data_IF_255970282543
#
_entry.id   IF_255970282543
#
_cell.length_a   1.000
_cell.length_b   1.000
_cell.length_c   1.000
_cell.angle_alpha   90.00
_cell.angle_beta   90.00
_cell.angle_gamma   90.00
#
_symmetry.space_group_name_H-M   'P 1'
#
loop_
_entity.id
_entity.type
_entity.pdbx_description
1 polymer ?
#
# COMPACT_ATOMS: atom_id res chain seq x y z
N UNK A 1 0.07 16.59 14.65
CA UNK A 1 0.68 15.89 15.06
C UNK A 1 1.90 16.55 15.96
N UNK A 2 2.47 16.17 17.18
CA UNK A 2 3.36 16.65 18.15
C UNK A 2 5.15 16.85 17.42
N UNK A 3 5.66 16.61 16.11
CA UNK A 3 7.08 16.54 15.62
C UNK A 3 6.77 17.56 14.23
N UNK A 4 7.44 18.57 14.04
CA UNK A 4 7.56 19.33 12.92
C UNK A 4 7.58 18.49 11.35
N UNK A 5 7.15 18.23 10.41
CA UNK A 5 7.06 17.78 9.25
C UNK A 5 6.91 15.77 9.01
N UNK A 6 6.13 16.01 10.41
CA UNK A 6 5.33 14.31 10.57
C UNK A 6 4.18 14.41 10.59
N UNK A 7 3.60 13.96 9.11
CA UNK A 7 2.19 14.14 8.98
C UNK A 7 1.58 12.60 8.98
N UNK A 8 0.35 11.72 8.92
CA UNK A 8 -0.15 10.62 9.47
C UNK A 8 0.90 9.58 8.09
N UNK A 9 0.97 10.19 7.13
CA UNK A 9 1.63 9.22 5.88
C UNK A 9 3.37 8.77 6.69
N UNK A 10 3.40 9.91 7.04
CA UNK A 10 5.11 9.77 7.29
C UNK A 10 5.42 9.18 8.54
N UNK A 11 4.19 9.22 9.39
CA UNK A 11 4.10 8.64 10.99
C UNK A 11 3.75 6.76 10.61
N UNK A 12 2.91 6.70 9.41
CA UNK A 12 2.51 4.85 9.08
C UNK A 12 3.64 4.36 8.63
N UNK A 13 4.61 5.17 7.66
CA UNK A 13 5.76 4.73 7.50
C UNK A 13 6.58 4.68 9.04
N UNK A 14 7.14 5.43 9.58
CA UNK A 14 7.80 4.87 10.43
C UNK A 14 7.23 4.04 11.48
N UNK A 15 6.41 3.99 11.60
CA UNK A 15 5.67 2.57 12.32
C UNK A 15 5.83 1.12 11.40
N UNK A 16 5.78 1.04 10.29
CA UNK A 16 6.22 0.39 9.29
C UNK A 16 7.28 -0.14 9.47
N UNK A 17 8.92 0.75 9.16
CA UNK A 17 10.08 0.53 9.73
C UNK A 17 10.39 0.31 10.78
N UNK A 18 9.76 0.32 12.23
CA UNK A 18 9.71 -0.12 13.25
C UNK A 18 8.68 -1.54 13.61
N UNK A 19 8.49 -2.37 12.52
CA UNK A 19 8.27 -3.51 12.77
C UNK A 19 6.66 -3.55 12.76
N UNK A 20 5.79 -2.56 13.29
CA UNK A 20 4.46 -2.32 13.27
C UNK A 20 3.50 -2.98 12.22
N UNK A 21 2.72 -3.97 11.95
CA UNK A 21 1.94 -4.07 10.94
C UNK A 21 1.03 -3.15 10.36
N UNK A 22 1.21 -2.48 9.38
CA UNK A 22 -0.07 -1.19 9.28
C UNK A 22 0.53 -0.95 7.81
N UNK A 23 -0.93 -0.19 7.10
CA UNK A 23 -0.18 0.62 6.00
C UNK A 23 0.07 2.14 5.73
N UNK A 24 0.52 2.76 5.23
CA UNK A 24 1.12 3.94 5.04
C UNK A 24 -0.08 4.45 3.35
N UNK A 25 -1.33 5.33 3.93
CA UNK A 25 -2.09 5.78 2.87
C UNK A 25 -0.76 6.87 2.03
N UNK A 26 -0.39 6.74 1.11
CA UNK A 26 0.71 7.13 0.39
C UNK A 26 -0.26 6.80 -1.70
N UNK A 27 0.44 7.99 -2.39
CA UNK A 27 -0.65 8.43 -3.82
C UNK A 27 -0.46 7.36 -4.51
N UNK A 28 0.34 6.30 -4.42
CA UNK A 28 0.44 4.95 -4.99
C UNK A 28 -0.20 4.00 -4.07
N UNK A 29 0.00 3.86 -3.14
CA UNK A 29 -0.87 2.62 -2.30
C UNK A 29 -2.11 2.69 -2.47
N UNK A 30 -2.79 4.11 -2.26
CA UNK A 30 -4.06 4.86 -2.53
C UNK A 30 -4.92 4.27 -3.68
N UNK A 31 -4.02 4.77 -4.76
CA UNK A 31 -4.49 4.36 -6.64
C UNK A 31 -4.07 2.77 -6.26
N UNK A 32 -3.74 1.84 -6.11
CA UNK A 32 -3.83 0.57 -6.42
C UNK A 32 -4.45 0.01 -5.73
N UNK A 33 -4.64 0.13 -4.42
CA UNK A 33 -5.70 -0.18 -3.55
C UNK A 33 -7.37 -0.06 -4.06
N UNK A 34 -7.67 1.14 -4.70
CA UNK A 34 -8.43 1.71 -5.13
C UNK A 34 -8.87 0.96 -6.62
N UNK A 35 -7.98 0.53 -7.24
CA UNK A 35 -7.87 0.30 -8.49
C UNK A 35 -8.08 -1.39 -8.02
N UNK A 36 -7.80 -1.78 -7.31
CA UNK A 36 -8.10 -3.67 -6.82
C UNK A 36 -9.88 -3.44 -6.31
N UNK A 37 -10.31 -2.47 -5.75
CA UNK A 37 -11.53 -2.53 -4.99
C UNK A 37 -12.43 -2.43 -6.16
N UNK A 38 -12.26 -1.54 -7.17
CA UNK A 38 -13.33 -1.00 -7.83
C UNK A 38 -13.37 -2.60 -8.87
N UNK A 39 -11.79 -3.13 -9.83
CA UNK A 39 -12.11 -4.45 -10.06
C UNK A 39 -12.97 -5.61 -9.79
N UNK A 40 -12.81 -5.49 -8.12
CA UNK A 40 -13.75 -6.40 -7.21
C UNK A 40 -14.79 -6.06 -7.53
N UNK A 41 -15.30 -4.86 -7.52
CA UNK A 41 -17.02 -4.21 -7.60
C UNK A 41 -17.15 -4.25 -6.00
N UNK A 42 -16.13 -4.10 -4.96
CA UNK A 42 -15.89 -3.57 -3.67
C UNK A 42 -16.39 -2.22 -3.27
N UNK A 43 -17.55 -1.38 -2.71
CA UNK A 43 -17.21 0.01 -2.06
C UNK A 43 -16.74 0.24 -0.47
N UNK A 44 -15.69 0.35 -0.49
CA UNK A 44 -14.80 0.36 0.59
C UNK A 44 -14.19 1.67 1.14
N UNK A 45 -14.52 2.32 2.15
CA UNK A 45 -14.13 3.96 2.33
C UNK A 45 -12.56 3.79 2.03
N UNK A 46 -12.18 4.49 1.75
CA UNK A 46 -11.04 4.94 1.20
C UNK A 46 -10.31 6.49 0.71
N UNK A 47 -11.40 7.71 0.91
CA UNK A 47 -10.93 8.63 1.10
C UNK A 47 -10.05 9.44 1.70
N UNK A 48 -10.50 9.26 3.15
CA UNK A 48 -9.63 9.99 4.00
C UNK A 48 -8.86 8.92 4.48
N UNK A 49 -7.59 8.94 5.07
CA UNK A 49 -6.46 8.33 5.37
C UNK A 49 -6.72 7.43 6.20
N UNK A 50 -7.20 7.66 7.41
CA UNK A 50 -7.47 6.81 8.47
C UNK A 50 -8.51 5.73 8.25
N UNK A 51 -9.80 6.48 7.37
CA UNK A 51 -10.72 5.12 6.84
C UNK A 51 -9.37 4.20 5.96
N UNK A 52 -8.73 4.83 4.98
CA UNK A 52 -8.01 3.85 4.04
C UNK A 52 -6.78 3.16 4.83
N UNK A 53 -6.24 2.86 6.04
CA UNK A 53 -6.00 2.13 7.08
C UNK A 53 -6.69 1.09 7.21
N UNK A 54 -7.76 1.29 7.75
CA UNK A 54 -8.89 0.81 8.54
C UNK A 54 -9.10 -0.16 7.05
N UNK A 55 -9.79 -0.20 6.04
CA UNK A 55 -10.05 -0.61 4.90
C UNK A 55 -8.63 -1.51 4.32
N UNK A 56 -7.44 -1.14 4.77
CA UNK A 56 -6.64 -2.29 4.16
C UNK A 56 -6.04 -3.23 4.76
N UNK A 57 -6.41 -3.08 6.47
CA UNK A 57 -6.70 -3.88 7.29
C UNK A 57 -7.81 -4.31 7.20
N UNK A 58 -8.48 -4.59 6.79
CA UNK A 58 -9.88 -5.27 6.73
C UNK A 58 -9.68 -5.90 5.26
N UNK A 59 -8.94 -5.34 4.33
CA UNK A 59 -8.48 -6.59 3.33
C UNK A 59 -7.91 -7.60 3.77
N UNK A 60 -6.77 -7.44 4.56
CA UNK A 60 -5.58 -7.86 5.11
C UNK A 60 -6.15 -9.51 5.92
N UNK A 61 -7.19 -9.12 6.76
CA UNK A 61 -8.49 -9.62 7.44
C UNK A 61 -8.61 -10.99 6.56
N UNK A 62 -9.04 -10.38 5.34
CA UNK A 62 -10.26 -11.34 4.59
C UNK A 62 -9.10 -12.15 3.71
N UNK A 63 -7.95 -11.54 3.78
CA UNK A 63 -7.23 -12.39 2.74
C UNK A 63 -6.03 -13.27 3.19
N UNK A 64 -5.80 -12.99 4.45
CA UNK A 64 -4.80 -14.22 5.30
C UNK A 64 -3.60 -13.25 5.02
N UNK A 65 -3.21 -11.80 3.91
CA UNK A 65 -2.17 -11.54 4.12
C UNK A 65 -1.85 -10.20 5.49
N UNK A 66 -0.94 -9.97 5.42
CA UNK A 66 -0.32 -8.96 6.73
C UNK A 66 -1.18 -7.38 5.97
N UNK A 67 -1.41 -6.63 6.67
CA UNK A 67 -1.25 -5.22 6.31
C UNK A 67 0.03 -4.68 5.49
N UNK A 68 1.24 -4.49 6.07
CA UNK A 68 2.51 -4.52 5.76
C UNK A 68 2.41 -4.98 4.17
N UNK A 69 2.26 -6.28 4.08
CA UNK A 69 2.29 -6.90 2.89
C UNK A 69 1.66 -6.32 1.75
N UNK A 70 0.58 -6.07 1.38
CA UNK A 70 -0.36 -5.63 1.34
C UNK A 70 -0.13 -3.94 0.64
N UNK A 71 0.95 -3.53 1.61
CA UNK A 71 1.18 -1.82 1.06
C UNK A 71 2.48 -2.17 0.67
N UNK A 72 3.63 -3.33 1.14
CA UNK A 72 4.70 -3.42 0.19
C UNK A 72 4.40 -3.55 -1.61
N UNK A 73 3.28 -4.58 -1.70
CA UNK A 73 3.13 -5.29 -2.60
C UNK A 73 2.61 -4.08 -3.90
N UNK A 74 2.06 -3.29 -3.11
CA UNK A 74 1.55 -1.66 -4.31
C UNK A 74 2.79 -1.15 -5.07
N UNK A 75 3.92 -1.52 -3.90
CA UNK A 75 4.98 -0.64 -4.59
C UNK A 75 5.64 -1.29 -5.59
N UNK A 76 5.46 -2.30 -5.81
CA UNK A 76 5.65 -3.06 -7.01
C UNK A 76 5.10 -3.20 -8.06
N UNK A 77 3.68 -2.80 -7.88
CA UNK A 77 2.53 -2.16 -9.26
C UNK A 77 3.10 -0.55 -9.42
N UNK A 78 3.61 -0.83 -10.81
CA UNK A 78 4.09 0.76 -11.62
C UNK A 78 2.71 1.40 -11.83
N UNK A 79 2.75 2.67 -11.62
CA UNK A 79 1.88 3.73 -12.28
C UNK A 79 1.68 3.96 -13.36
N UNK A 80 2.63 4.39 -13.86
CA UNK A 80 2.90 4.08 -15.17
C UNK A 80 3.01 3.04 -16.28
N UNK A 81 1.37 2.40 -17.37
CA UNK A 81 1.56 1.63 -18.46
C UNK A 81 0.95 0.22 -18.02
N UNK A 82 0.85 0.29 -16.54
CA UNK A 82 -0.01 -1.39 -16.52
C UNK A 82 0.92 -2.78 -16.03
N UNK A 83 2.09 -2.25 -16.36
CA UNK A 83 3.52 -3.65 -15.98
C UNK A 83 3.80 -3.48 -14.51
N UNK A 84 3.84 -4.49 -14.32
CA UNK A 84 4.76 -5.08 -13.20
C UNK A 84 6.00 -3.78 -12.53
N UNK A 85 6.67 -3.40 -11.96
CA UNK A 85 8.33 -2.83 -11.82
C UNK A 85 9.57 -4.58 -12.36
N UNK A 86 8.58 -5.36 -11.28
CA UNK A 86 9.50 -6.52 -11.53
C UNK A 86 10.07 -7.13 -13.37
N UNK A 87 9.10 -6.52 -13.84
CA UNK A 87 9.10 -6.92 -15.17
C UNK A 87 10.30 -6.35 -16.10
N UNK A 88 10.31 -4.83 -15.63
CA UNK A 88 11.47 -4.01 -15.84
C UNK A 88 12.63 -4.17 -15.21
N UNK A 89 13.22 -4.87 -14.46
CA UNK A 89 14.00 -5.23 -13.52
C UNK A 89 14.40 -6.78 -13.50
N UNK A 90 13.86 -7.38 -14.53
CA UNK A 90 13.98 -8.98 -14.66
C UNK A 90 15.26 -9.50 -14.79
N UNK A 91 15.66 -8.53 -15.63
CA UNK A 91 16.93 -8.71 -16.52
C UNK A 91 18.34 -8.52 -15.17
N UNK A 92 17.75 -7.75 -14.25
CA UNK A 92 18.94 -7.69 -13.21
C UNK A 92 18.84 -8.44 -11.77
N UNK A 93 17.19 -8.81 -11.72
CA UNK A 93 16.87 -10.14 -10.73
C UNK A 93 17.49 -11.27 -10.81
N UNK A 94 17.39 -11.68 -12.29
CA UNK A 94 18.15 -13.03 -13.11
C UNK A 94 19.47 -13.17 -12.57
N UNK A 95 20.10 -11.98 -12.34
CA UNK A 95 21.94 -11.81 -12.12
C UNK A 95 22.12 -12.16 -10.74
N UNK A 96 21.42 -11.88 -9.89
CA UNK A 96 21.35 -12.44 -8.38
C UNK A 96 21.08 -13.64 -8.13
#
# INVERSE_FOLDING_TARGET
GKIYGVGLTTYQYLRMMGGVDTAMPDKVVKRVIGKILEEAGQNMPTEDDIEFVETVDRIAFLTGYRTIELCWMTWLVQSEGEKIRMEKYGDVLGRI
#
